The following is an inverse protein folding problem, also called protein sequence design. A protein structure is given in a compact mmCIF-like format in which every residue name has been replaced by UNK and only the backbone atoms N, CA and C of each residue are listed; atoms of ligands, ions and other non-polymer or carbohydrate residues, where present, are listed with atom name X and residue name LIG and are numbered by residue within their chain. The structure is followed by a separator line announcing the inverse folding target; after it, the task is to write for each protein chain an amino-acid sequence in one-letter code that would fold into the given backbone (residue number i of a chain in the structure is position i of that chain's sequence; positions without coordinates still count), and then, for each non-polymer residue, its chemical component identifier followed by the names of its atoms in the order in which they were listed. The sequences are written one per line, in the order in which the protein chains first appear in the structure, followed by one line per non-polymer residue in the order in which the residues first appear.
data_IF_794776844879
#
_entry.id   IF_794776844879
#
_cell.length_a   1.000
_cell.length_b   1.000
_cell.length_c   1.000
_cell.angle_alpha   90.00
_cell.angle_beta   90.00
_cell.angle_gamma   90.00
#
_symmetry.space_group_name_H-M   'P 1'
#
loop_
_entity.id
_entity.type
_entity.pdbx_description
1 polymer ?
#
# COMPACT_ATOMS: atom_id res chain seq x y z
N UNK A 1 -13.01 -7.76 8.80
CA UNK A 1 -13.04 -6.93 10.27
C UNK A 1 -13.94 -6.43 10.51
N UNK A 2 -15.01 -5.74 9.80
CA UNK A 2 -16.20 -5.52 11.05
C UNK A 2 -17.16 -6.59 11.58
N UNK A 3 -17.04 -7.37 10.96
CA UNK A 3 -18.00 -8.89 11.85
C UNK A 3 -16.82 -9.21 12.43
N UNK A 4 -15.98 -9.58 12.61
CA UNK A 4 -15.10 -10.14 13.78
C UNK A 4 -14.84 -8.99 15.01
N UNK A 5 -14.67 -7.82 15.01
CA UNK A 5 -15.14 -6.54 15.95
C UNK A 5 -16.79 -7.09 16.82
N UNK A 6 -17.51 -7.02 15.66
CA UNK A 6 -19.25 -6.39 15.91
C UNK A 6 -19.30 -8.14 16.49
N UNK A 7 -18.85 -9.27 16.25
CA UNK A 7 -19.07 -10.63 17.42
C UNK A 7 -18.37 -10.09 18.50
N UNK A 8 -17.11 -9.29 18.65
CA UNK A 8 -16.74 -9.12 20.25
C UNK A 8 -17.25 -8.31 20.83
N UNK A 9 -17.93 -7.20 20.29
CA UNK A 9 -18.85 -6.20 20.99
C UNK A 9 -20.30 -6.84 21.04
N UNK A 10 -20.13 -7.83 20.66
CA UNK A 10 -21.76 -8.58 20.59
C UNK A 10 -23.07 -7.31 19.96
N UNK A 11 -22.61 -6.66 19.21
CA UNK A 11 -23.18 -6.10 17.93
C UNK A 11 -24.03 -7.13 16.82
N UNK A 12 -24.73 -8.31 17.22
CA UNK A 12 -24.99 -9.38 15.84
C UNK A 12 -26.27 -8.90 15.54
N UNK A 13 -26.82 -8.24 16.01
CA UNK A 13 -28.37 -7.70 15.03
C UNK A 13 -27.80 -7.20 13.36
N UNK A 14 -28.14 -7.64 12.59
CA UNK A 14 -27.68 -7.60 10.93
C UNK A 14 -28.99 -6.40 10.34
N UNK A 15 -28.46 -5.46 10.28
CA UNK A 15 -29.00 -4.23 9.61
C UNK A 15 -28.71 -3.66 7.94
N UNK A 16 -29.08 -2.85 7.33
CA UNK A 16 -28.68 -2.74 5.95
C UNK A 16 -27.80 -1.65 6.47
N UNK A 17 -26.44 -2.32 5.72
CA UNK A 17 -24.98 -1.30 6.63
C UNK A 17 -24.46 -1.07 7.93
N UNK A 18 -24.57 -2.06 8.33
CA UNK A 18 -24.15 -1.87 9.77
C UNK A 18 -24.79 -3.23 10.29
N UNK A 19 -24.10 -2.95 12.06
CA UNK A 19 -24.63 -4.19 13.13
C UNK A 19 -24.62 -3.70 13.84
N UNK A 20 -25.72 -4.05 14.87
CA UNK A 20 -26.56 -3.67 16.06
C UNK A 20 -26.04 -4.35 17.23
N UNK A 21 -26.02 -3.96 18.27
CA UNK A 21 -25.76 -4.44 19.30
C UNK A 21 -26.58 -3.51 20.59
N UNK A 22 -26.44 -3.83 22.16
CA UNK A 22 -27.22 -3.04 22.85
C UNK A 22 -26.22 -1.65 23.47
N UNK A 23 -24.98 -1.77 23.58
CA UNK A 23 -23.98 -0.43 23.52
C UNK A 23 -23.25 -0.47 22.38
N UNK A 24 -23.09 -0.79 21.16
CA UNK A 24 -23.18 -0.64 19.55
C UNK A 24 -23.05 -0.93 18.52
N UNK A 25 -22.90 0.22 17.48
CA UNK A 25 -23.27 0.06 16.37
C UNK A 25 -21.95 0.00 15.51
N UNK A 26 -21.58 -1.52 14.62
CA UNK A 26 -20.72 -1.42 14.04
C UNK A 26 -20.84 -1.21 12.25
N UNK A 27 -20.31 -0.13 11.83
CA UNK A 27 -20.80 0.10 10.25
C UNK A 27 -18.66 -0.29 10.06
N UNK A 28 -19.01 0.05 8.46
CA UNK A 28 -17.88 -0.03 7.39
C UNK A 28 -18.07 0.84 6.40
N UNK A 29 -16.75 1.14 5.83
CA UNK A 29 -16.31 1.48 4.42
C UNK A 29 -15.52 0.37 3.40
N UNK A 30 -16.51 0.20 2.32
CA UNK A 30 -15.28 -0.88 1.44
C UNK A 30 -14.79 -0.25 0.40
N UNK A 31 -13.65 0.21 1.18
CA UNK A 31 -12.32 0.73 0.14
C UNK A 31 -12.77 2.44 0.49
N UNK A 32 -11.91 3.30 -0.74
CA UNK A 32 -12.00 4.68 -0.26
C UNK A 32 -14.06 5.20 -1.29
N UNK A 33 -14.35 5.34 -0.26
CA UNK A 33 -16.12 6.32 -0.77
C UNK A 33 -15.76 7.90 -0.57
N UNK A 34 -15.34 8.29 0.05
CA UNK A 34 -14.60 9.86 -0.35
C UNK A 34 -13.36 9.88 -1.08
N UNK A 35 -13.06 10.58 -2.01
CA UNK A 35 -11.65 10.83 -2.74
C UNK A 35 -11.60 12.35 -2.85
N UNK A 36 -10.73 12.92 -3.43
CA UNK A 36 -9.79 14.46 -4.01
C UNK A 36 -10.97 14.64 -4.74
N UNK A 37 -11.47 15.86 -5.08
CA UNK A 37 -12.12 16.23 -6.36
C UNK A 37 -11.62 16.27 -7.53
N UNK A 38 -11.88 15.31 -8.91
CA UNK A 38 -11.43 15.62 -10.14
C UNK A 38 -11.45 17.00 -10.75
N UNK A 39 -10.46 17.10 -11.75
CA UNK A 39 -10.79 18.82 -12.57
C UNK A 39 -11.22 19.60 -12.98
N UNK A 40 -12.46 18.48 -12.72
CA UNK A 40 -13.92 19.13 -13.61
C UNK A 40 -14.54 20.05 -12.89
N UNK A 41 -14.39 19.77 -11.58
CA UNK A 41 -14.83 20.55 -10.11
C UNK A 41 -14.23 21.67 -10.00
N UNK A 42 -13.17 21.55 -10.11
CA UNK A 42 -12.37 22.66 -10.25
C UNK A 42 -12.62 23.88 -11.43
N UNK A 43 -13.35 23.57 -12.41
CA UNK A 43 -13.15 24.34 -13.68
C UNK A 43 -12.53 23.69 -14.60
N UNK A 44 -11.44 22.83 -14.84
CA UNK A 44 -10.85 21.88 -16.00
C UNK A 44 -11.27 21.20 -16.46
N UNK A 45 -11.98 21.56 -17.06
CA UNK A 45 -12.83 19.93 -18.00
C UNK A 45 -11.99 19.44 -19.43
N UNK A 46 -11.82 20.52 -19.73
CA UNK A 46 -10.84 20.50 -21.18
C UNK A 46 -8.91 19.88 -20.71
N UNK A 47 -8.78 19.32 -21.83
CA UNK A 47 -7.48 18.96 -21.81
C UNK A 47 -6.49 19.80 -22.91
N UNK A 48 -5.90 21.46 -22.16
CA UNK A 48 -5.80 22.16 -22.65
C UNK A 48 -4.14 22.58 -22.24
N UNK A 49 -3.37 22.69 -22.63
CA UNK A 49 -1.84 22.55 -22.06
C UNK A 49 -1.87 24.14 -20.84
N UNK A 50 -2.26 25.20 -22.11
CA UNK A 50 -2.45 26.49 -20.59
C UNK A 50 -2.79 26.17 -19.53
N UNK A 51 -3.60 25.43 -19.27
CA UNK A 51 -4.13 25.12 -17.81
C UNK A 51 -3.44 24.03 -17.14
N UNK A 52 -2.18 23.63 -17.30
CA UNK A 52 -1.15 22.77 -16.74
C UNK A 52 -0.15 23.81 -16.57
N UNK A 53 0.23 23.72 -15.06
CA UNK A 53 -0.20 22.49 -14.13
C UNK A 53 -1.75 23.16 -13.47
N UNK A 54 -2.40 21.73 -13.47
CA UNK A 54 -3.71 22.33 -12.47
C UNK A 54 -3.22 22.05 -10.93
N UNK A 55 -3.14 23.00 -10.09
CA UNK A 55 -3.16 22.98 -8.67
C UNK A 55 -4.15 23.33 -8.05
N UNK A 56 -4.84 22.74 -7.43
CA UNK A 56 -5.79 23.11 -6.32
C UNK A 56 -5.57 23.53 -5.40
N UNK A 57 -6.39 24.66 -4.79
CA UNK A 57 -6.32 25.23 -3.29
C UNK A 57 -7.50 25.89 -2.89
N UNK A 58 -8.00 25.16 -2.20
CA UNK A 58 -7.60 23.82 -1.40
C UNK A 58 -8.47 23.07 -1.89
N UNK A 59 -7.72 22.01 -2.16
CA UNK A 59 -7.93 20.45 -2.47
C UNK A 59 -9.77 20.54 -1.82
N UNK A 60 -10.64 19.87 -2.59
CA UNK A 60 -11.91 19.52 -2.45
C UNK A 60 -11.92 18.03 -2.48
N UNK A 61 -12.71 17.55 -1.30
CA UNK A 61 -13.54 16.07 -1.45
C UNK A 61 -14.72 15.81 -1.87
N UNK A 62 -14.79 14.53 -2.36
CA UNK A 62 -15.97 14.26 -3.65
C UNK A 62 -16.43 12.80 -3.21
N UNK A 63 -17.42 12.60 -3.02
CA UNK A 63 -17.98 10.96 -3.39
C UNK A 63 -17.68 10.33 -4.42
N UNK A 64 -16.82 8.95 -4.22
CA UNK A 64 -16.09 8.24 -5.35
C UNK A 64 -17.25 7.87 -6.52
N UNK A 65 -16.40 8.25 -7.63
CA UNK A 65 -17.42 8.08 -8.69
C UNK A 65 -17.30 7.03 -9.89
N UNK A 66 -18.48 6.67 -10.26
CA UNK A 66 -18.49 5.26 -11.27
C UNK A 66 -18.03 5.66 -12.61
N UNK A 67 -18.03 4.61 -13.67
CA UNK A 67 -18.26 4.96 -15.09
C UNK A 67 -19.77 4.83 -15.80
N UNK A 68 -20.44 5.13 -15.87
CA UNK A 68 -21.86 5.39 -16.55
C UNK A 68 -21.58 5.60 -17.97
N UNK A 69 -21.49 4.60 -18.91
CA UNK A 69 -21.09 4.74 -20.40
C UNK A 69 -20.27 5.75 -20.87
N UNK A 70 -20.46 6.82 -21.15
CA UNK A 70 -19.27 7.67 -21.18
C UNK A 70 -18.77 8.71 -20.12
N UNK A 71 -19.89 9.15 -18.98
CA UNK A 71 -19.76 10.02 -18.03
C UNK A 71 -19.43 9.42 -17.08
N UNK A 72 -19.26 10.16 -15.68
CA UNK A 72 -18.89 9.93 -14.55
C UNK A 72 -19.79 10.20 -13.55
N UNK A 73 -20.53 9.12 -12.77
CA UNK A 73 -21.97 9.92 -11.77
C UNK A 73 -21.25 9.28 -10.28
N UNK A 74 -21.64 9.84 -9.24
CA UNK A 74 -21.65 9.27 -8.18
C UNK A 74 -22.15 7.83 -7.49
N UNK A 75 -21.11 7.09 -6.84
CA UNK A 75 -21.40 5.90 -6.75
C UNK A 75 -22.37 6.06 -6.01
N UNK A 76 -23.46 5.16 -6.47
CA UNK A 76 -24.92 5.01 -5.75
C UNK A 76 -24.74 3.99 -4.09
N UNK A 77 -23.85 3.01 -4.12
CA UNK A 77 -23.41 2.40 -3.20
C UNK A 77 -22.64 2.83 -2.08
N UNK A 78 -21.45 3.95 -2.68
CA UNK A 78 -20.64 4.31 -1.72
C UNK A 78 -22.00 5.70 -1.29
N UNK A 79 -22.79 6.29 -1.63
CA UNK A 79 -23.75 7.50 -1.19
C UNK A 79 -24.48 6.56 -0.35
N UNK A 80 -25.11 5.46 -0.26
CA UNK A 80 -26.43 4.78 0.21
C UNK A 80 -25.23 4.39 1.97
N UNK A 81 -23.70 4.27 1.97
CA UNK A 81 -23.19 3.79 2.69
C UNK A 81 -22.70 5.18 3.37
N UNK A 82 -22.67 6.02 2.88
CA UNK A 82 -22.74 7.24 3.61
C UNK A 82 -23.38 7.80 4.14
N UNK A 83 -24.42 8.16 3.76
CA UNK A 83 -25.99 8.23 4.67
C UNK A 83 -25.88 7.41 5.93
N UNK A 84 -25.81 5.74 5.78
CA UNK A 84 -25.87 4.78 6.98
C UNK A 84 -24.85 5.23 7.96
N UNK A 85 -23.42 5.71 7.17
CA UNK A 85 -22.62 6.05 8.24
C UNK A 85 -22.27 7.02 9.20
N UNK A 86 -23.33 8.70 8.61
CA UNK A 86 -23.77 9.55 9.03
C UNK A 86 -24.85 9.12 9.97
N UNK A 87 -25.68 8.42 9.85
CA UNK A 87 -26.92 8.27 10.59
C UNK A 87 -26.25 7.47 11.87
N UNK A 88 -25.32 6.25 11.90
CA UNK A 88 -24.67 5.96 13.06
C UNK A 88 -23.76 6.94 13.78
N UNK A 89 -22.93 8.06 13.20
CA UNK A 89 -22.70 8.91 14.13
C UNK A 89 -23.36 9.77 15.04
N UNK A 90 -24.60 9.90 14.01
CA UNK A 90 -25.52 11.05 15.25
C UNK A 90 -25.96 9.99 16.27
N UNK A 91 -25.92 8.67 16.12
CA UNK A 91 -26.99 7.96 17.26
C UNK A 91 -26.06 7.94 17.93
N UNK A 92 -24.71 7.97 18.12
CA UNK A 92 -23.58 7.05 18.73
C UNK A 92 -23.16 8.65 19.59
N UNK A 93 -22.82 8.09 20.98
CA UNK A 93 -21.87 9.07 21.97
C UNK A 93 -20.71 9.32 21.67
N UNK A 94 -19.92 8.61 20.89
CA UNK A 94 -18.58 8.07 20.50
C UNK A 94 -18.37 7.64 19.63
N UNK A 95 -17.47 7.74 19.13
CA UNK A 95 -16.52 7.22 17.64
C UNK A 95 -15.53 6.27 17.59
N UNK A 96 -15.47 5.13 17.45
CA UNK A 96 -14.26 3.96 17.63
C UNK A 96 -14.21 3.65 16.04
N UNK A 97 -12.41 4.23 15.78
CA UNK A 97 -12.23 4.36 14.73
C UNK A 97 -11.26 2.75 14.24
N UNK A 98 -12.14 1.63 13.71
CA UNK A 98 -11.31 0.64 13.32
C UNK A 98 -10.87 0.04 11.77
N UNK A 99 -10.58 1.34 11.14
CA UNK A 99 -10.18 0.97 9.87
C UNK A 99 -8.17 0.28 10.27
N UNK A 100 -7.76 0.17 8.80
CA UNK A 100 -6.55 -0.54 8.85
C UNK A 100 -5.61 -0.09 9.70
N UNK A 101 -4.40 -0.80 10.31
CA UNK A 101 -3.34 0.08 10.95
C UNK A 101 -2.40 0.77 10.16
N UNK A 102 -3.28 1.26 9.74
CA UNK A 102 -2.09 2.59 8.12
C UNK A 102 -2.21 4.20 8.04
N UNK A 103 -1.57 4.96 7.41
CA UNK A 103 -1.72 5.48 6.74
C UNK A 103 -3.13 5.45 6.16
N UNK A 104 -3.45 4.25 4.91
CA UNK A 104 -4.40 4.74 4.12
C UNK A 104 -5.91 4.50 4.74
N UNK A 105 -6.01 3.59 6.31
CA UNK A 105 -6.92 3.45 6.89
C UNK A 105 -7.42 4.78 7.73
N UNK A 106 -6.13 5.55 8.37
CA UNK A 106 -6.18 6.52 8.79
C UNK A 106 -7.04 7.34 7.81
N UNK A 107 -6.85 7.76 6.81
CA UNK A 107 -6.88 8.58 5.24
C UNK A 107 -8.57 8.32 4.57
N UNK A 108 -9.00 7.17 4.78
CA UNK A 108 -10.49 6.60 4.47
C UNK A 108 -10.64 7.43 5.46
N UNK A 109 -11.02 7.08 6.78
CA UNK A 109 -11.94 7.46 7.88
C UNK A 109 -11.95 9.17 7.95
N UNK A 110 -10.99 10.02 7.90
CA UNK A 110 -10.72 11.30 7.70
C UNK A 110 -11.38 11.88 6.98
N UNK A 111 -11.03 11.16 5.52
CA UNK A 111 -12.10 11.78 4.35
C UNK A 111 -13.62 11.57 4.29
N UNK A 112 -13.93 10.21 4.83
CA UNK A 112 -15.50 10.34 5.68
C UNK A 112 -15.79 11.47 6.73
N UNK A 113 -15.15 11.02 7.71
CA UNK A 113 -15.37 12.54 8.94
C UNK A 113 -14.99 13.58 8.63
N UNK A 114 -14.50 14.01 7.76
CA UNK A 114 -14.12 15.15 7.35
C UNK A 114 -15.40 16.41 5.98
N UNK A 115 -15.48 14.78 5.39
CA UNK A 115 -16.91 15.42 4.07
C UNK A 115 -18.36 14.89 4.75
N UNK A 116 -18.19 14.27 5.98
CA UNK A 116 -19.73 14.77 6.86
C UNK A 116 -19.75 15.63 7.15
N UNK A 117 -18.79 16.30 7.91
CA UNK A 117 -18.44 17.53 8.71
C UNK A 117 -18.42 17.28 10.11
N UNK A 118 -18.02 16.35 10.22
CA UNK A 118 -18.15 15.64 11.89
C UNK A 118 -17.51 17.14 12.47
N UNK A 119 -17.49 17.10 14.05
CA UNK A 119 -16.40 17.13 14.81
C UNK A 119 -16.05 16.84 16.26
N UNK A 120 -17.13 16.04 16.38
CA UNK A 120 -17.27 14.93 17.34
C UNK A 120 -15.67 14.59 17.62
N UNK A 121 -15.19 14.30 19.01
CA UNK A 121 -13.88 13.70 19.39
C UNK A 121 -13.99 12.15 18.97
N UNK A 122 -12.97 11.16 18.90
CA UNK A 122 -13.04 9.95 18.14
C UNK A 122 -12.07 9.24 19.15
N UNK A 123 -11.73 7.79 19.01
CA UNK A 123 -10.88 7.25 19.56
C UNK A 123 -10.32 6.10 18.38
N UNK A 124 -9.28 5.67 18.54
CA UNK A 124 -8.49 4.94 17.39
C UNK A 124 -8.38 3.32 18.02
N UNK A 125 -9.08 2.34 17.51
CA UNK A 125 -8.77 1.04 17.79
C UNK A 125 -7.31 0.68 16.61
N UNK A 126 -6.32 0.58 17.35
CA UNK A 126 -4.88 -0.23 16.68
C UNK A 126 -4.79 -1.25 16.83
N UNK A 127 -4.99 -2.01 16.07
CA UNK A 127 -4.21 -3.77 15.91
C UNK A 127 -4.08 -4.19 14.62
N UNK A 128 -2.99 -4.96 14.84
CA UNK A 128 -2.31 -5.85 13.33
C UNK A 128 -2.68 -6.73 13.43
N UNK A 129 -3.50 -7.69 14.28
CA UNK A 129 -4.33 -8.77 14.53
C UNK A 129 -5.83 -9.14 14.34
N UNK A 130 -6.49 -9.66 13.75
CA UNK A 130 -8.03 -10.11 14.12
C UNK A 130 -8.13 -10.90 15.08
N UNK A 131 -7.34 -11.92 15.82
CA UNK A 131 -7.49 -12.28 16.65
C UNK A 131 -8.85 -11.73 18.01
N UNK A 132 -9.65 -12.77 18.68
CA UNK A 132 -10.60 -12.15 19.72
C UNK A 132 -9.56 -11.22 20.83
N UNK A 133 -8.55 -11.87 20.99
CA UNK A 133 -7.63 -11.44 22.07
C UNK A 133 -6.92 -10.00 21.78
N UNK A 134 -6.68 -10.02 20.64
CA UNK A 134 -5.80 -8.44 19.76
C UNK A 134 -6.93 -7.53 20.10
N UNK A 135 -8.35 -7.95 19.54
CA UNK A 135 -9.43 -6.92 19.49
C UNK A 135 -9.71 -6.47 20.82
N UNK A 136 -10.36 -7.67 22.00
CA UNK A 136 -10.34 -7.21 23.22
C UNK A 136 -9.24 -6.26 23.82
N UNK A 137 -7.90 -6.56 23.72
CA UNK A 137 -6.73 -5.69 24.08
C UNK A 137 -6.94 -4.48 23.64
N UNK A 138 -7.09 -4.43 22.09
CA UNK A 138 -6.82 -3.00 21.59
C UNK A 138 -8.21 -2.42 22.15
N UNK A 139 -9.39 -2.81 22.22
CA UNK A 139 -10.80 -2.09 22.99
C UNK A 139 -10.61 -1.27 23.94
N UNK A 140 -9.90 -2.33 25.19
CA UNK A 140 -9.26 -1.49 26.20
C UNK A 140 -7.86 -0.47 25.67
N UNK A 141 -7.76 -0.60 24.85
CA UNK A 141 -6.51 0.45 25.17
C UNK A 141 -6.47 1.67 23.80
N UNK A 142 -7.86 1.75 23.77
CA UNK A 142 -8.23 2.89 22.44
C UNK A 142 -7.43 4.19 22.55
N UNK A 143 -6.71 4.76 21.78
CA UNK A 143 -5.88 6.21 21.95
C UNK A 143 -6.82 7.33 21.29
N UNK A 144 -6.54 8.25 21.59
CA UNK A 144 -7.16 9.62 21.36
C UNK A 144 -6.79 9.91 19.99
N UNK A 145 -7.62 9.74 19.00
CA UNK A 145 -7.75 10.34 17.07
C UNK A 145 -6.94 11.47 16.71
N UNK A 146 -6.55 12.19 17.91
CA UNK A 146 -5.42 13.13 18.22
C UNK A 146 -3.79 12.81 17.91
N UNK A 147 -3.87 11.47 18.39
CA UNK A 147 -2.54 10.59 18.25
C UNK A 147 -1.80 10.48 16.75
N UNK A 148 -3.04 10.29 16.15
CA UNK A 148 -2.69 10.15 14.75
C UNK A 148 -2.94 10.90 13.76
N UNK A 149 -3.01 12.22 14.07
CA UNK A 149 -2.76 13.80 13.57
C UNK A 149 -1.96 13.42 11.89
N UNK A 150 -0.25 12.98 12.54
CA UNK A 150 0.52 13.48 11.93
C UNK A 150 0.68 12.33 10.29
N UNK A 151 0.46 11.40 11.18
CA UNK A 151 0.19 9.68 10.20
C UNK A 151 -1.42 10.37 9.11
N UNK A 152 -2.41 10.78 9.39
CA UNK A 152 -3.41 11.53 8.40
C UNK A 152 -2.46 12.56 7.88
N UNK A 153 -1.42 13.95 8.23
CA UNK A 153 -1.07 14.34 7.40
C UNK A 153 -0.39 14.18 6.36
N UNK A 154 0.44 12.79 6.55
CA UNK A 154 1.03 12.20 5.74
C UNK A 154 0.55 11.08 4.79
N UNK A 155 -1.00 10.83 5.11
CA UNK A 155 -1.71 9.86 4.13
C UNK A 155 -2.15 11.48 2.93
N UNK A 156 -2.69 12.30 3.56
CA UNK A 156 -2.93 12.91 3.10
C UNK A 156 -2.24 13.79 1.82
N UNK A 157 -0.89 14.17 2.45
CA UNK A 157 0.29 14.69 1.58
C UNK A 157 0.47 13.44 0.23
N UNK A 158 0.26 12.54 0.72
CA UNK A 158 0.27 11.30 -0.19
C UNK A 158 -0.33 11.69 -1.62
N UNK A 159 -1.79 11.29 -1.04
CA UNK A 159 -2.77 11.37 -1.60
C UNK A 159 -2.88 13.11 -2.73
N UNK A 160 -2.53 13.68 -2.02
CA UNK A 160 -2.78 15.08 -3.22
C UNK A 160 -1.58 15.38 -3.84
N UNK A 161 -0.29 14.56 -3.70
CA UNK A 161 1.00 14.56 -4.41
C UNK A 161 0.58 13.39 -5.50
N UNK A 162 0.34 12.69 -5.50
CA UNK A 162 -0.37 11.17 -6.07
C UNK A 162 -1.36 12.06 -7.29
N UNK A 163 -2.42 12.45 -6.61
CA UNK A 163 -3.32 13.28 -8.00
C UNK A 163 -2.32 14.54 -8.74
N UNK A 164 -2.05 15.27 -8.06
CA UNK A 164 -1.06 16.11 -8.60
C UNK A 164 -0.09 15.68 -10.05
N UNK A 165 0.59 14.40 -9.64
CA UNK A 165 1.71 14.05 -10.61
C UNK A 165 0.89 13.31 -11.35
N UNK A 166 -0.06 12.84 -10.93
CA UNK A 166 -1.15 11.34 -11.84
C UNK A 166 -1.98 12.62 -12.87
N UNK A 167 -2.66 13.45 -11.84
CA UNK A 167 -3.34 14.50 -13.29
C UNK A 167 -3.08 15.44 -14.16
N UNK A 168 -1.76 15.96 -13.75
CA UNK A 168 -0.69 16.62 -14.74
C UNK A 168 0.19 16.09 -15.63
N UNK A 169 0.87 14.72 -15.04
CA UNK A 169 1.70 13.95 -16.05
C UNK A 169 0.87 13.05 -17.22
N UNK A 170 -0.66 12.74 -16.87
CA UNK A 170 -1.28 12.38 -17.91
C UNK A 170 -2.31 13.04 -18.88
N UNK A 171 -2.70 14.12 -18.38
CA UNK A 171 -2.91 15.57 -19.39
C UNK A 171 -2.11 16.42 -20.08
N UNK A 172 -0.55 16.27 -19.37
CA UNK A 172 0.45 16.89 -20.44
C UNK A 172 0.62 15.74 -21.73
N UNK A 173 1.00 14.40 -20.96
CA UNK A 173 1.50 12.94 -22.19
C UNK A 173 0.14 12.98 -23.40
N UNK A 174 -1.26 13.72 -22.81
CA UNK A 174 -2.06 12.90 -23.43
C UNK A 174 -2.29 13.91 -24.45
N UNK A 175 -2.06 15.05 -23.94
CA UNK A 175 -1.76 16.58 -25.27
C UNK A 175 -0.78 16.22 -26.08
N UNK A 176 0.50 16.30 -25.66
CA UNK A 176 1.51 16.03 -26.38
C UNK A 176 1.54 14.97 -27.93
N UNK A 177 0.71 14.04 -26.99
CA UNK A 177 0.75 12.47 -27.64
C UNK A 177 -0.60 12.42 -28.45
N UNK A 178 -1.43 13.45 -28.48
CA UNK A 178 -2.86 13.95 -28.93
C UNK A 178 -3.33 12.14 -28.98
N UNK A 179 -3.78 11.64 -27.45
CA UNK A 179 -4.04 10.47 -26.97
C UNK A 179 -4.39 10.07 -25.93
N UNK A 180 -4.99 8.98 -25.08
CA UNK A 180 -5.19 8.94 -23.85
C UNK A 180 -4.18 8.16 -23.12
N UNK A 181 -3.66 8.89 -22.81
CA UNK A 181 -2.57 8.05 -21.86
C UNK A 181 -2.80 8.78 -20.38
N UNK A 182 -2.32 7.48 -19.16
CA UNK A 182 -2.42 7.09 -18.11
C UNK A 182 -0.85 7.45 -17.22
N UNK A 183 -0.40 8.25 -16.50
CA UNK A 183 0.96 8.30 -15.80
C UNK A 183 0.79 8.09 -14.10
N UNK A 184 1.19 7.67 -13.51
CA UNK A 184 0.75 7.69 -12.14
C UNK A 184 2.16 7.45 -11.55
N UNK A 185 2.66 7.69 -10.26
CA UNK A 185 4.36 7.99 -9.21
C UNK A 185 4.66 5.72 -9.56
N UNK A 186 2.84 5.50 -9.14
CA UNK A 186 3.74 4.19 -8.27
C UNK A 186 3.27 3.23 -10.07
N UNK A 187 2.37 3.41 -10.65
CA UNK A 187 1.51 1.96 -11.46
C UNK A 187 2.78 2.31 -12.94
N UNK A 188 3.43 3.61 -13.18
CA UNK A 188 4.22 3.90 -14.57
C UNK A 188 5.71 3.66 -14.38
N UNK A 189 6.35 3.24 -12.92
CA UNK A 189 6.99 2.62 -12.77
C UNK A 189 7.38 1.24 -12.57
N UNK A 190 6.03 0.75 -11.96
CA UNK A 190 6.15 -0.70 -11.74
C UNK A 190 6.03 -1.25 -13.27
N UNK A 191 5.05 -1.07 -13.84
CA UNK A 191 5.08 -1.25 -15.28
C UNK A 191 6.35 -1.07 -16.38
N UNK A 192 7.59 -0.35 -16.01
CA UNK A 192 8.50 -0.06 -16.46
C UNK A 192 9.35 -1.03 -16.31
N UNK A 193 9.67 -1.09 -14.85
CA UNK A 193 10.18 -2.61 -14.25
C UNK A 193 10.10 -3.74 -14.71
N UNK A 194 8.37 -4.22 -15.07
CA UNK A 194 7.75 -5.16 -15.81
C UNK A 194 8.40 -5.32 -16.98
N UNK A 195 8.08 -4.30 -17.91
CA UNK A 195 8.88 -4.26 -19.65
C UNK A 195 10.61 -4.24 -19.32
N UNK A 196 10.98 -3.76 -18.45
CA UNK A 196 12.89 -3.67 -18.71
C UNK A 196 12.76 -5.25 -18.30
N UNK A 197 12.47 -5.94 -17.10
CA UNK A 197 12.62 -7.69 -17.04
C UNK A 197 11.84 -8.07 -18.29
N UNK A 198 10.98 -8.00 -19.29
CA UNK A 198 10.27 -8.50 -20.21
C UNK A 198 11.45 -8.85 -21.15
N UNK A 199 11.74 -7.57 -21.74
CA UNK A 199 13.09 -7.26 -22.63
C UNK A 199 14.12 -7.80 -22.45
N UNK A 200 14.82 -8.13 -21.12
CA UNK A 200 16.01 -8.54 -20.85
C UNK A 200 15.91 -10.20 -21.01
N UNK A 201 14.47 -10.73 -20.90
CA UNK A 201 14.34 -12.05 -20.65
C UNK A 201 14.22 -12.40 -22.16
N UNK A 202 13.85 -11.59 -22.92
CA UNK A 202 14.02 -11.91 -24.89
C UNK A 202 14.88 -11.79 -25.01
N UNK A 203 15.91 -10.97 -24.70
CA UNK A 203 17.30 -10.72 -25.29
C UNK A 203 18.32 -11.38 -24.41
N UNK A 204 17.77 -12.20 -23.31
CA UNK A 204 18.75 -13.40 -22.51
C UNK A 204 19.12 -14.28 -23.55
N UNK A 205 21.14 -14.48 -23.71
CA UNK A 205 21.70 -15.16 -24.43
C UNK A 205 21.83 -16.13 -23.24
N UNK A 206 22.41 -17.31 -23.21
CA UNK A 206 23.16 -17.95 -22.21
C UNK A 206 24.32 -17.89 -22.62
N UNK A 207 25.00 -17.49 -21.09
CA UNK A 207 26.72 -17.80 -21.08
C UNK A 207 26.71 -18.53 -20.40
N UNK A 208 27.58 -19.30 -20.38
CA UNK A 208 28.61 -20.41 -19.69
C UNK A 208 29.08 -19.50 -18.62
N UNK A 209 29.34 -19.89 -17.43
CA UNK A 209 30.32 -19.64 -16.39
C UNK A 209 30.69 -20.56 -15.62
N UNK A 210 31.80 -21.00 -14.86
CA UNK A 210 32.34 -21.91 -13.69
C UNK A 210 32.46 -21.53 -12.73
N UNK A 211 32.24 -22.23 -11.83
CA UNK A 211 32.10 -22.25 -10.66
C UNK A 211 33.13 -22.84 -9.45
N UNK A 212 33.95 -22.91 -8.69
CA UNK A 212 34.67 -23.70 -7.67
C UNK A 212 33.76 -23.87 -6.64
N UNK A 213 33.77 -25.44 -6.36
CA UNK A 213 33.65 -25.76 -4.84
C UNK A 213 34.73 -26.51 -4.05
N UNK A 214 34.76 -26.58 -2.86
CA UNK A 214 35.87 -27.00 -2.47
C UNK A 214 34.76 -28.13 -1.57
N UNK A 215 35.63 -29.29 -0.76
CA UNK A 215 34.75 -30.08 0.34
C UNK A 215 36.51 -29.52 1.13
N UNK A 216 36.42 -29.53 2.76
CA UNK A 216 37.25 -29.20 3.63
C UNK A 216 36.51 -29.94 4.87
N UNK A 217 37.48 -30.54 5.67
CA UNK A 217 37.61 -31.17 6.77
C UNK A 217 38.07 -30.78 8.16
N UNK A 218 37.81 -30.50 9.48
CA UNK A 218 37.89 -29.68 10.00
C UNK A 218 37.13 -30.71 11.03
N UNK A 219 37.95 -31.69 12.27
CA UNK A 219 37.45 -32.05 13.51
C UNK A 219 36.19 -33.26 13.15
N UNK A 220 37.13 -33.84 11.80
CA UNK A 220 35.77 -35.40 11.44
C UNK A 220 34.76 -34.24 10.64
N UNK A 221 34.36 -33.37 10.38
CA UNK A 221 33.03 -32.59 9.68
C UNK A 221 33.69 -32.23 8.43
N UNK A 222 32.67 -32.47 7.69
CA UNK A 222 33.00 -31.93 6.30
C UNK A 222 32.07 -30.57 6.06
N UNK A 223 32.79 -29.54 5.50
CA UNK A 223 32.17 -28.62 5.07
C UNK A 223 32.31 -28.40 3.44
N UNK A 224 31.32 -28.19 2.68
CA UNK A 224 31.39 -27.65 1.53
C UNK A 224 31.31 -26.17 1.45
N UNK A 225 32.43 -25.68 0.16
CA UNK A 225 32.22 -24.09 0.28
C UNK A 225 32.72 -24.14 -1.13
N UNK A 226 31.92 -22.83 -1.45
CA UNK A 226 31.77 -22.13 -2.94
C UNK A 226 32.36 -20.49 -3.26
N UNK A 227 32.82 -20.94 -4.06
CA UNK A 227 34.20 -19.21 -4.32
C UNK A 227 32.91 -18.36 -4.57
N UNK A 228 33.26 -17.22 -3.94
CA UNK A 228 31.86 -16.20 -4.06
C UNK A 228 31.61 -15.60 -5.40
N UNK A 229 32.64 -15.51 -6.32
CA UNK A 229 32.92 -15.30 -7.66
C UNK A 229 33.18 -16.52 -9.03
N UNK A 230 32.18 -16.04 -9.87
CA UNK A 230 31.84 -17.37 -10.91
C UNK A 230 33.36 -16.29 -12.11
N UNK A 231 33.60 -17.59 -12.38
CA UNK A 231 34.38 -17.64 -13.81
C UNK A 231 34.05 -17.30 -15.04
N UNK A 232 34.59 -16.48 -16.04
CA UNK A 232 34.13 -16.22 -17.19
C UNK A 232 34.24 -17.59 -18.24
N UNK A 233 35.33 -17.73 -18.31
CA UNK A 233 36.10 -18.71 -19.03
C UNK A 233 36.56 -19.51 -18.17
N UNK A 234 36.73 -20.86 -18.69
CA UNK A 234 37.09 -22.27 -18.57
C UNK A 234 38.71 -22.51 -17.87
N UNK A 235 39.67 -21.21 -19.08
CA UNK A 235 40.83 -21.24 -18.21
C UNK A 235 41.44 -20.29 -17.21
N UNK A 236 40.66 -19.49 -16.52
CA UNK A 236 40.56 -18.86 -15.23
C UNK A 236 40.10 -19.80 -14.35
N UNK A 237 39.02 -20.78 -14.19
CA UNK A 237 38.65 -21.63 -13.19
C UNK A 237 39.74 -22.58 -12.98
N UNK A 238 39.36 -23.33 -13.61
CA UNK A 238 41.06 -24.02 -14.38
C UNK A 238 42.11 -23.65 -13.70
N UNK A 239 42.85 -22.44 -14.01
CA UNK A 239 43.95 -21.75 -12.75
C UNK A 239 43.87 -21.03 -11.55
N UNK A 240 42.64 -21.03 -11.48
CA UNK A 240 42.58 -20.92 -9.83
C UNK A 240 42.12 -22.17 -9.16
N UNK A 241 41.86 -23.38 -9.33
CA UNK A 241 41.45 -24.76 -9.34
C UNK A 241 42.86 -25.12 -8.86
N UNK A 242 43.80 -25.07 -9.96
CA UNK A 242 44.93 -25.49 -9.70
C UNK A 242 45.83 -24.96 -8.47
N UNK A 243 45.54 -23.55 -8.12
CA UNK A 243 46.20 -22.55 -7.51
C UNK A 243 45.48 -23.32 -6.08
N UNK A 244 43.83 -23.35 -5.88
CA UNK A 244 43.70 -23.83 -4.72
C UNK A 244 44.18 -25.51 -4.39
N UNK A 245 44.11 -26.62 -5.62
CA UNK A 245 44.43 -28.04 -5.13
C UNK A 245 45.68 -28.15 -4.39
N UNK A 246 46.88 -27.11 -4.51
CA UNK A 246 48.37 -26.95 -4.04
C UNK A 246 48.05 -26.63 -2.39
N UNK A 247 46.86 -26.17 -2.03
CA UNK A 247 46.69 -25.90 -0.72
C UNK A 247 46.39 -26.64 0.52
N UNK A 248 46.98 -27.07 1.33
CA UNK A 248 46.63 -27.98 2.33
C UNK A 248 46.22 -27.82 3.23
N UNK A 249 45.40 -26.52 3.40
CA UNK A 249 44.86 -25.64 4.88
C UNK A 249 44.04 -24.93 3.83
N UNK A 250 42.84 -24.13 4.07
CA UNK A 250 42.45 -22.80 4.16
C UNK A 250 41.84 -22.22 5.65
N UNK A 251 41.96 -21.14 5.69
CA UNK A 251 41.60 -20.38 6.54
C UNK A 251 40.62 -19.35 6.83
N UNK A 252 39.82 -19.55 7.43
CA UNK A 252 38.49 -19.11 7.69
C UNK A 252 38.96 -17.49 8.32
N UNK A 253 38.76 -16.55 7.30
CA UNK A 253 39.16 -14.93 7.80
C UNK A 253 37.64 -14.68 8.64
N UNK A 254 36.36 -14.68 8.32
CA UNK A 254 35.65 -14.46 9.20
C UNK A 254 34.07 -15.50 9.13
N UNK A 255 33.29 -15.20 10.18
CA UNK A 255 32.21 -16.24 10.33
C UNK A 255 30.89 -15.49 10.59
N UNK A 256 30.24 -15.93 10.11
CA UNK A 256 28.77 -14.67 10.03
C UNK A 256 27.78 -15.99 10.33
N UNK A 257 26.57 -15.75 11.30
CA UNK A 257 25.79 -16.81 11.61
C UNK A 257 24.30 -15.59 10.38
N UNK A 258 23.90 -16.26 9.83
CA UNK A 258 22.55 -15.74 9.52
C UNK A 258 21.41 -16.61 10.01
N UNK A 259 20.19 -16.45 11.11
CA UNK A 259 19.67 -16.98 11.72
C UNK A 259 18.16 -16.28 10.84
N UNK A 260 17.55 -17.34 10.18
CA UNK A 260 16.68 -17.15 9.28
C UNK A 260 15.14 -16.87 10.84
N UNK A 261 14.27 -16.20 10.49
CA UNK A 261 13.46 -15.48 11.14
C UNK A 261 12.21 -16.97 10.35
N UNK A 262 11.88 -17.73 11.35
CA UNK A 262 10.48 -18.36 10.69
C UNK A 262 9.17 -17.52 10.23
#
# INVERSE_FOLDING_TARGET
VARDIARIVGANRREDGFLEGADYLVTWAFGHLITLSMPEQYGYGAYKAEELPIVPQPFQLMVRQIRKGKDFEDDPTALKQLKIIRSCFEKSDQIIVATDAGREGELIFRYIYGYLGYQKPFRRLWISSLTDKAIREGLAQLKAGSAYDALYLAGKARSEADWLVGINASRALSIARRGAYSLGRVQTPTLAMICRRYLEHQGFSSVPFWRLQAIVQKDGVLFQTTCAEDFATEGEAQTAFATLSRQSSLVATSVSRKVAAM
#
